data_IF_121550377473
#
_entry.id   IF_121550377473
#
_cell.length_a   1.000
_cell.length_b   1.000
_cell.length_c   1.000
_cell.angle_alpha   90.00
_cell.angle_beta   90.00
_cell.angle_gamma   90.00
#
_symmetry.space_group_name_H-M   'P 1'
#
loop_
_entity.id
_entity.type
_entity.pdbx_description
1 polymer ?
#
# COMPACT_ATOMS: atom_id res chain seq x y z
N UNK A 1 5.40 -19.34 -10.98
CA UNK A 1 5.20 -17.70 -10.91
C UNK A 1 4.45 -16.64 -9.84
N UNK A 2 5.07 -16.33 -8.93
CA UNK A 2 3.90 -15.13 -8.44
C UNK A 2 4.37 -14.11 -8.28
N UNK A 3 3.31 -13.23 -8.66
CA UNK A 3 3.79 -11.74 -8.88
C UNK A 3 2.96 -10.91 -7.48
N UNK A 4 4.11 -9.85 -7.03
CA UNK A 4 4.42 -9.30 -6.16
C UNK A 4 3.58 -7.63 -6.47
N UNK A 5 2.72 -6.98 -6.11
CA UNK A 5 2.58 -5.15 -5.90
C UNK A 5 2.56 -4.80 -4.78
N UNK A 6 4.16 -4.32 -4.41
CA UNK A 6 4.11 -3.77 -2.94
C UNK A 6 4.00 -1.88 -3.10
N UNK A 7 3.59 -1.07 -2.46
CA UNK A 7 3.35 0.26 -2.23
C UNK A 7 3.35 0.85 -1.04
N UNK A 8 3.98 1.72 -1.49
CA UNK A 8 3.89 3.08 -0.21
C UNK A 8 2.33 3.12 0.14
N UNK A 9 1.68 3.43 1.52
CA UNK A 9 1.03 4.16 1.79
C UNK A 9 0.53 6.08 1.08
N UNK A 10 -0.40 6.41 0.98
CA UNK A 10 -0.30 7.63 0.49
C UNK A 10 -0.24 8.44 1.59
N UNK A 11 0.11 9.86 1.24
CA UNK A 11 0.70 10.79 2.35
C UNK A 11 -0.24 10.98 3.44
N UNK A 12 0.29 11.01 4.77
CA UNK A 12 -0.85 10.90 6.35
C UNK A 12 -0.34 12.55 6.77
N UNK A 13 -1.39 12.72 7.57
CA UNK A 13 -1.23 14.12 8.60
C UNK A 13 0.13 13.95 8.96
N UNK A 14 0.68 13.04 9.81
CA UNK A 14 2.18 13.54 10.61
C UNK A 14 3.53 13.23 8.95
N UNK A 15 3.09 12.92 7.68
CA UNK A 15 3.88 13.45 6.93
C UNK A 15 4.41 15.15 6.42
N UNK A 16 2.76 15.51 6.51
CA UNK A 16 3.24 16.98 6.24
C UNK A 16 3.47 17.73 7.86
N UNK A 17 3.34 17.18 9.12
CA UNK A 17 3.61 17.25 10.11
C UNK A 17 4.69 16.91 10.12
N UNK A 18 5.81 16.63 9.79
CA UNK A 18 7.21 15.57 9.92
C UNK A 18 7.09 15.45 11.25
N UNK A 19 6.33 14.20 11.44
CA UNK A 19 6.29 13.33 12.56
C UNK A 19 7.05 12.06 12.10
N UNK A 20 7.85 11.84 13.48
CA UNK A 20 8.34 10.20 13.33
C UNK A 20 7.01 9.30 13.46
N UNK A 21 6.63 8.78 12.70
CA UNK A 21 5.43 7.67 12.48
C UNK A 21 6.24 6.16 11.71
N UNK A 22 6.38 5.74 13.04
CA UNK A 22 6.37 4.04 12.99
C UNK A 22 4.91 3.42 13.64
N UNK A 23 4.44 3.39 14.67
CA UNK A 23 3.33 2.30 14.88
C UNK A 23 2.03 3.28 14.91
N UNK A 24 2.19 4.65 15.29
CA UNK A 24 1.28 5.60 15.47
C UNK A 24 0.65 5.54 14.06
N UNK A 25 -0.84 6.00 14.62
CA UNK A 25 -1.85 5.81 13.70
C UNK A 25 -2.13 7.00 13.10
N UNK A 26 -2.09 7.45 12.21
CA UNK A 26 -2.09 8.69 11.45
C UNK A 26 -2.69 8.55 9.84
N UNK A 27 -3.65 9.45 10.13
CA UNK A 27 -4.81 9.05 8.77
C UNK A 27 -4.22 10.09 7.40
N UNK A 28 -4.59 9.30 6.33
CA UNK A 28 -4.49 9.78 5.08
C UNK A 28 -4.60 11.89 5.11
N UNK A 29 -3.88 12.45 4.17
CA UNK A 29 -4.09 13.76 3.69
C UNK A 29 -5.20 13.49 2.90
N UNK A 30 -6.05 14.71 2.04
CA UNK A 30 -7.19 14.27 1.21
C UNK A 30 -6.02 14.63 -0.20
N UNK A 31 -5.22 14.95 0.08
CA UNK A 31 -3.52 14.78 -0.90
C UNK A 31 -3.43 13.36 -1.11
N UNK A 32 -2.46 12.93 0.66
CA UNK A 32 -2.88 11.51 0.16
C UNK A 32 -3.51 10.73 -0.46
N UNK A 33 -5.15 10.81 0.09
CA UNK A 33 -5.92 9.99 -0.92
C UNK A 33 -6.63 10.29 -2.30
N UNK A 34 -5.81 11.46 -2.79
CA UNK A 34 -5.94 11.73 -4.38
C UNK A 34 -4.35 10.73 -4.99
N UNK A 35 -3.28 10.60 -4.32
CA UNK A 35 -2.28 10.23 -4.89
C UNK A 35 -2.90 8.11 -4.93
N UNK A 36 -3.44 8.05 -4.08
CA UNK A 36 -3.93 6.51 -3.50
C UNK A 36 -4.89 6.54 -4.54
N UNK A 37 -6.04 6.99 -4.94
CA UNK A 37 -6.71 6.91 -6.64
C UNK A 37 -6.11 7.05 -7.52
N UNK A 38 -5.04 8.17 -7.50
CA UNK A 38 -3.97 7.89 -9.14
C UNK A 38 -3.27 6.63 -9.57
N UNK A 39 -3.02 6.14 -8.04
CA UNK A 39 -2.33 4.62 -7.84
C UNK A 39 -3.08 3.25 -8.53
N UNK A 40 -4.19 3.44 -8.08
CA UNK A 40 -5.65 2.84 -8.06
C UNK A 40 -5.65 3.21 -9.95
N UNK A 41 -5.64 3.92 -10.61
CA UNK A 41 -5.56 4.38 -11.92
C UNK A 41 -4.81 3.70 -13.09
N UNK A 42 -3.86 3.75 -12.43
CA UNK A 42 -2.22 3.07 -12.94
C UNK A 42 -2.29 1.36 -12.91
N UNK A 43 -2.86 1.14 -11.73
CA UNK A 43 -3.12 -0.12 -11.74
C UNK A 43 -4.52 -0.78 -11.71
N UNK A 44 -5.41 -0.16 -12.50
CA UNK A 44 -6.67 -0.81 -12.83
C UNK A 44 -7.22 -1.82 -13.33
N UNK A 45 -6.00 -1.79 -14.32
CA UNK A 45 -6.32 -3.15 -15.16
C UNK A 45 -5.74 -4.62 -14.47
N UNK A 46 -4.99 -4.53 -13.54
CA UNK A 46 -4.29 -5.68 -12.92
C UNK A 46 -5.36 -6.35 -11.95
N UNK A 47 -5.20 -7.97 -11.75
CA UNK A 47 -6.39 -8.56 -11.31
C UNK A 47 -5.44 -9.38 -10.40
N UNK A 48 -5.80 -8.79 -8.94
CA UNK A 48 -5.25 -9.07 -7.91
C UNK A 48 -6.08 -10.04 -7.15
N UNK A 49 -5.87 -11.74 -6.70
CA UNK A 49 -5.97 -12.70 -6.09
C UNK A 49 -5.93 -12.02 -4.48
N UNK A 50 -5.30 -11.45 -4.16
CA UNK A 50 -5.21 -11.32 -2.64
C UNK A 50 -5.01 -9.81 -2.55
N UNK A 51 -5.07 -9.26 -1.18
CA UNK A 51 -5.05 -8.15 -1.14
C UNK A 51 -4.55 -7.86 0.42
N UNK A 52 -2.87 -7.68 0.83
CA UNK A 52 -2.29 -7.44 2.44
C UNK A 52 -2.04 -6.09 2.61
N UNK A 53 -2.38 -6.09 3.68
CA UNK A 53 -2.01 -4.61 4.40
C UNK A 53 -1.51 -4.85 5.63
N UNK A 54 -0.03 -3.82 5.93
CA UNK A 54 -0.41 -2.65 7.39
C UNK A 54 -1.84 -2.89 7.93
N UNK A 55 -2.02 -2.86 9.31
CA UNK A 55 -3.15 -2.89 10.11
C UNK A 55 -3.52 -1.27 10.34
N UNK A 56 -2.37 -0.22 10.25
CA UNK A 56 -2.36 0.87 10.06
C UNK A 56 -3.24 1.59 9.12
N UNK A 57 -4.22 2.44 9.97
CA UNK A 57 -5.38 3.05 8.98
C UNK A 57 -4.74 3.45 7.60
N UNK A 58 -3.46 4.55 7.85
CA UNK A 58 -2.78 4.88 6.40
C UNK A 58 -2.73 3.97 5.51
N UNK A 59 -2.27 2.71 5.53
CA UNK A 59 -1.92 1.46 4.71
C UNK A 59 -3.57 1.07 3.84
N UNK A 60 -3.99 0.64 5.20
CA UNK A 60 -5.93 0.29 4.92
C UNK A 60 -6.47 0.92 4.05
N UNK A 61 -6.15 2.64 4.37
CA UNK A 61 -7.45 3.43 3.50
C UNK A 61 -6.76 3.70 2.12
N UNK A 62 -5.07 3.59 2.07
CA UNK A 62 -4.83 3.96 0.76
C UNK A 62 -5.28 2.23 -0.05
N UNK A 63 -5.22 1.49 0.22
CA UNK A 63 -5.35 -0.36 -0.10
C UNK A 63 -7.09 0.12 -0.58
N UNK A 64 -7.86 0.58 0.20
CA UNK A 64 -8.91 1.08 -0.11
C UNK A 64 -9.26 1.57 -1.43
N UNK A 65 -9.00 2.60 -1.29
CA UNK A 65 -8.61 3.45 -2.91
C UNK A 65 -8.30 3.36 -3.99
N UNK A 66 -6.97 2.54 -4.00
CA UNK A 66 -6.52 1.66 -4.83
C UNK A 66 -7.23 0.98 -5.88
N UNK A 67 -8.14 0.19 -4.72
CA UNK A 67 -9.24 -0.75 -4.86
C UNK A 67 -10.29 -0.42 -5.80
N UNK A 68 -10.85 1.08 -5.20
CA UNK A 68 -11.67 1.56 -5.70
C UNK A 68 -11.89 1.95 -7.48
N UNK A 69 -10.82 1.86 -7.84
CA UNK A 69 -10.55 2.48 -9.49
C UNK A 69 -10.45 1.21 -9.99
N UNK A 70 -9.93 -0.10 -9.71
CA UNK A 70 -9.62 -1.31 -9.92
C UNK A 70 -10.82 -1.56 -10.33
N UNK A 71 -10.83 -2.38 -12.07
CA UNK A 71 -11.90 -2.74 -12.71
C UNK A 71 -12.37 -4.19 -12.33
N UNK A 72 -11.58 -4.76 -12.12
CA UNK A 72 -11.23 -6.57 -12.10
C UNK A 72 -11.51 -6.40 -10.17
N UNK A 73 -11.68 -5.63 -9.27
CA UNK A 73 -12.18 -5.57 -7.87
C UNK A 73 -13.36 -5.43 -7.65
N UNK A 74 -14.78 -6.88 -7.89
CA UNK A 74 -15.61 -6.94 -7.53
C UNK A 74 -15.84 -6.87 -6.15
N UNK A 75 -16.46 -6.38 -4.90
CA UNK A 75 -16.50 -6.34 -3.94
C UNK A 75 -16.78 -7.94 -3.03
N UNK A 76 -16.97 -9.28 -3.92
CA UNK A 76 -17.36 -10.14 -3.12
C UNK A 76 -16.17 -11.18 -3.61
N UNK A 77 -15.11 -10.46 -3.94
CA UNK A 77 -14.34 -11.79 -4.63
C UNK A 77 -12.63 -12.02 -3.91
N UNK A 78 -12.20 -10.75 -3.53
CA UNK A 78 -11.08 -10.64 -3.26
C UNK A 78 -10.89 -10.25 -1.76
N UNK A 79 -10.40 -10.76 -0.86
CA UNK A 79 -10.46 -10.76 0.32
C UNK A 79 -8.93 -9.73 1.16
N UNK A 80 -9.40 -8.93 2.14
CA UNK A 80 -8.49 -7.75 1.99
C UNK A 80 -8.19 -8.27 3.74
N UNK A 81 -6.80 -8.64 3.51
CA UNK A 81 -5.93 -9.05 5.02
C UNK A 81 -5.39 -7.98 5.65
N UNK A 82 -5.04 -8.08 7.16
CA UNK A 82 -4.40 -7.13 7.62
C UNK A 82 -3.32 -8.04 7.95
N UNK A 83 -1.69 -7.51 8.24
CA UNK A 83 -0.89 -8.51 9.21
C UNK A 83 0.35 -7.33 9.38
N UNK A 84 0.36 -7.45 10.94
CA UNK A 84 0.79 -6.57 12.01
C UNK A 84 2.74 -6.47 11.58
N UNK A 85 3.24 -7.63 10.74
CA UNK A 85 4.41 -7.72 10.19
C UNK A 85 4.58 -6.37 9.11
N UNK A 86 3.88 -5.96 8.78
CA UNK A 86 3.90 -4.48 7.23
C UNK A 86 4.22 -3.79 7.98
N UNK A 87 3.87 -3.30 9.26
CA UNK A 87 4.04 -2.26 9.85
C UNK A 87 5.55 -1.53 9.20
N UNK A 88 5.37 0.23 9.85
CA UNK A 88 6.62 0.72 9.84
C UNK A 88 7.53 0.21 10.84
N UNK A 89 8.80 0.85 10.87
CA UNK A 89 10.21 0.24 12.21
C UNK A 89 8.91 1.04 13.36
N UNK A 90 9.18 0.46 14.28
CA UNK A 90 8.63 0.91 15.42
C UNK A 90 9.70 2.22 15.90
N UNK A 91 9.29 3.60 16.44
CA UNK A 91 10.64 4.52 16.48
C UNK A 91 10.65 4.73 18.24
N UNK A 92 9.69 3.75 19.21
CA UNK A 92 9.75 4.14 20.49
C UNK A 92 9.11 4.95 21.02
N UNK A 93 10.27 5.89 22.03
CA UNK A 93 9.56 7.74 22.61
C UNK A 93 9.23 8.28 21.69
N UNK A 94 10.47 7.97 20.15
CA UNK A 94 9.92 8.76 19.21
C UNK A 94 8.79 8.98 18.31
N UNK A 95 7.89 8.07 18.52
CA UNK A 95 6.40 7.95 18.03
C UNK A 95 5.89 9.08 18.11
N UNK A 96 5.26 10.08 17.36
CA UNK A 96 4.43 10.99 17.09
C UNK A 96 5.63 12.43 17.22
N UNK A 97 6.10 12.18 17.74
CA UNK A 97 7.32 13.37 18.11
C UNK A 97 7.75 13.98 16.48
N UNK A 98 8.19 15.52 16.41
CA UNK A 98 8.92 16.02 15.48
C UNK A 98 10.11 15.41 15.32
N UNK A 99 10.27 15.26 13.65
CA UNK A 99 11.20 14.42 13.11
C UNK A 99 12.34 15.46 12.68
N UNK A 100 12.13 16.58 13.38
CA UNK A 100 13.65 17.38 13.42
C UNK A 100 14.23 17.38 14.56
N UNK A 101 13.73 16.89 16.09
CA UNK A 101 14.13 16.53 17.13
C UNK A 101 15.49 15.51 17.18
N UNK A 102 16.77 15.95 17.85
CA UNK A 102 17.87 14.69 17.59
C UNK A 102 17.07 13.58 18.46
N UNK A 103 17.70 12.91 17.21
CA UNK A 103 17.44 11.52 17.82
C UNK A 103 18.61 10.64 18.98
N UNK A 104 17.83 9.81 19.80
CA UNK A 104 18.75 9.51 20.93
C UNK A 104 18.64 7.85 20.62
N UNK A 105 19.62 7.03 20.76
CA UNK A 105 19.51 5.66 20.33
C UNK A 105 19.96 4.92 21.84
N UNK A 106 19.15 3.98 22.36
CA UNK A 106 19.45 2.80 23.37
C UNK A 106 20.87 1.91 23.30
N UNK A 107 21.24 1.80 21.86
CA UNK A 107 22.32 1.03 22.15
C UNK A 107 23.19 1.72 20.51
N UNK A 108 24.34 1.91 20.68
CA UNK A 108 25.42 2.35 19.24
C UNK A 108 26.14 1.28 18.86
N UNK A 109 25.90 0.33 18.45
CA UNK A 109 26.38 -1.37 17.90
C UNK A 109 27.41 -1.09 16.91
N UNK A 110 28.86 -1.77 16.30
CA UNK A 110 29.18 -1.40 15.39
C UNK A 110 28.69 -1.74 13.99
N UNK A 111 27.94 -2.24 14.08
CA UNK A 111 26.48 -2.50 13.00
C UNK A 111 25.72 -1.70 12.78
N UNK A 112 25.59 -0.62 12.33
CA UNK A 112 24.45 0.22 12.07
C UNK A 112 23.09 -0.13 12.04
N UNK A 113 22.93 -1.47 11.62
CA UNK A 113 21.60 -1.77 11.09
C UNK A 113 21.09 -2.75 12.48
N UNK A 114 21.81 -2.58 13.75
CA UNK A 114 21.52 -2.79 15.02
C UNK A 114 21.23 -1.79 16.06
N UNK A 115 21.43 -0.85 15.25
CA UNK A 115 20.96 0.88 16.27
C UNK A 115 19.29 0.48 16.78
N UNK A 116 19.02 0.77 17.40
CA UNK A 116 17.76 1.15 18.11
C UNK A 116 17.69 2.52 18.59
N UNK A 117 16.34 3.04 18.47
CA UNK A 117 16.11 4.64 18.92
C UNK A 117 15.35 3.83 20.79
N UNK A 118 15.52 5.30 21.30
CA UNK A 118 15.19 5.08 22.70
C UNK A 118 13.97 4.62 22.71
N UNK A 119 13.24 3.71 24.14
CA UNK A 119 12.31 3.88 24.12
C UNK A 119 11.55 2.32 23.87
N UNK A 120 10.38 1.74 24.82
CA UNK A 120 9.92 0.62 24.85
C UNK A 120 9.47 -0.27 23.26
N UNK A 121 9.54 -1.40 23.09
CA UNK A 121 9.39 -1.39 21.44
C UNK A 121 10.16 -1.28 20.36
N UNK A 122 10.98 0.05 20.41
CA UNK A 122 11.82 0.41 19.46
C UNK A 122 12.77 -0.96 18.47
N UNK A 123 12.46 -0.70 17.30
CA UNK A 123 12.51 -1.02 16.44
C UNK A 123 14.36 -1.11 15.98
N UNK A 124 14.98 -1.77 15.60
CA UNK A 124 16.27 -1.72 14.57
C UNK A 124 15.86 -2.25 13.15
N UNK A 125 16.76 -1.64 12.10
CA UNK A 125 16.54 -2.12 10.99
C UNK A 125 16.57 -3.78 10.71
N UNK A 126 17.44 -4.34 11.45
CA UNK A 126 17.65 -5.75 11.98
C UNK A 126 16.14 -6.27 11.84
N UNK A 127 15.70 -5.74 13.12
CA UNK A 127 14.19 -6.33 13.65
C UNK A 127 12.99 -6.17 12.48
N UNK A 128 13.62 -5.09 12.29
CA UNK A 128 12.38 -4.92 11.00
C UNK A 128 12.33 -6.05 9.47
N UNK A 129 13.60 -6.33 9.27
CA UNK A 129 14.35 -7.18 8.23
C UNK A 129 14.22 -8.38 8.72
N UNK A 130 13.95 -8.82 9.96
CA UNK A 130 13.94 -10.01 10.40
C UNK A 130 12.08 -10.86 10.02
N UNK A 131 11.02 -9.47 10.50
CA UNK A 131 9.86 -9.93 10.33
C UNK A 131 9.69 -9.48 9.01
N UNK A 132 9.79 -9.02 7.86
CA UNK A 132 10.04 -8.93 6.43
C UNK A 132 10.43 -10.53 5.82
N UNK A 133 11.59 -10.81 6.65
CA UNK A 133 11.91 -12.25 6.15
C UNK A 133 10.68 -13.55 6.70
N UNK A 134 10.68 -13.56 7.65
CA UNK A 134 9.38 -13.99 8.54
C UNK A 134 8.23 -14.45 7.10
N UNK A 135 7.29 -13.21 7.21
CA UNK A 135 6.43 -12.29 6.04
C UNK A 135 6.99 -13.23 4.97
N UNK A 136 7.70 -12.77 4.32
CA UNK A 136 8.12 -13.61 3.10
C UNK A 136 8.23 -15.35 2.95
N UNK A 137 8.69 -15.83 3.87
CA UNK A 137 9.18 -16.96 4.15
C UNK A 137 7.82 -17.89 3.81
N UNK A 138 6.65 -17.55 5.40
CA UNK A 138 5.79 -18.22 5.24
C UNK A 138 4.65 -17.38 3.71
N UNK A 139 4.96 -16.45 3.31
CA UNK A 139 4.21 -16.67 1.70
C UNK A 139 4.92 -17.14 0.82
N UNK A 140 5.83 -17.35 0.60
CA UNK A 140 6.19 -18.71 -0.40
C UNK A 140 6.19 -19.89 -0.08
N UNK A 141 6.32 -20.53 1.06
CA UNK A 141 5.79 -21.74 1.50
C UNK A 141 4.20 -21.73 1.18
N UNK A 142 3.22 -20.61 1.52
CA UNK A 142 2.14 -20.74 1.42
C UNK A 142 1.67 -21.34 0.36
N UNK A 143 2.22 -20.52 -1.20
CA UNK A 143 2.17 -20.16 -2.79
C UNK A 143 2.51 -21.70 -2.74
N UNK A 144 3.83 -22.36 -2.22
CA UNK A 144 4.37 -23.76 -2.69
C UNK A 144 3.46 -24.63 -2.54
N UNK A 145 2.55 -24.58 -1.52
CA UNK A 145 1.98 -25.83 -0.81
C UNK A 145 0.68 -25.20 -1.71
N UNK A 146 0.19 -24.22 -2.18
CA UNK A 146 -0.77 -24.03 -3.37
C UNK A 146 -0.90 -24.46 -4.58
N UNK A 147 0.52 -24.69 -5.36
CA UNK A 147 0.89 -24.78 -6.66
C UNK A 147 -0.09 -25.25 -7.47
N UNK A 148 -0.56 -26.92 -6.74
CA UNK A 148 -1.35 -27.51 -8.17
C UNK A 148 -2.57 -27.16 -8.10
N UNK A 149 -3.06 -26.01 -6.87
CA UNK A 149 -4.48 -25.58 -6.92
C UNK A 149 -4.43 -24.28 -7.87
N UNK A 150 -3.45 -23.67 -8.08
CA UNK A 150 -3.42 -22.62 -8.64
C UNK A 150 -3.28 -22.17 -9.32
N UNK A 151 -2.05 -23.08 -10.01
CA UNK A 151 -1.62 -23.98 -11.74
C UNK A 151 -3.37 -23.52 -12.76
N UNK A 152 -4.06 -23.89 -12.11
CA UNK A 152 -5.56 -23.84 -13.05
C UNK A 152 -6.43 -22.76 -12.90
N UNK A 153 -6.12 -21.96 -11.93
CA UNK A 153 -7.08 -20.33 -11.69
C UNK A 153 -5.99 -19.50 -12.19
N UNK A 154 -4.41 -19.73 -12.33
CA UNK A 154 -3.74 -18.62 -13.34
C UNK A 154 -2.48 -18.70 -11.75
N UNK A 155 -1.79 -17.55 -12.35
CA UNK A 155 -0.60 -17.16 -11.38
C UNK A 155 -1.19 -15.82 -10.38
N UNK A 156 -0.97 -16.22 -8.80
CA UNK A 156 -1.15 -15.29 -8.04
C UNK A 156 -0.94 -13.93 -8.10
N UNK A 157 -1.36 -12.94 -8.05
CA UNK A 157 -1.25 -11.34 -7.66
C UNK A 157 -1.59 -10.92 -6.50
N UNK A 158 -0.58 -10.39 -5.77
CA UNK A 158 -0.67 -10.01 -4.53
C UNK A 158 -0.71 -7.99 -4.47
N UNK A 159 -1.36 -7.94 -4.41
CA UNK A 159 -1.21 -6.26 -3.54
C UNK A 159 -0.99 -5.94 -2.24
N UNK A 160 -0.09 -5.49 -1.82
CA UNK A 160 1.11 -5.54 -0.52
C UNK A 160 0.68 -3.44 -0.53
N UNK A 161 0.02 -3.25 0.53
CA UNK A 161 0.43 -1.85 1.02
C UNK A 161 1.39 -1.65 2.50
N UNK A 162 1.84 -0.76 2.03
CA UNK A 162 2.84 -1.25 3.75
C UNK A 162 3.83 0.48 3.43
N UNK A 163 5.01 0.49 4.26
CA UNK A 163 5.94 1.88 4.81
C UNK A 163 7.33 1.64 3.97
N UNK A 164 7.72 3.10 4.37
CA UNK A 164 9.08 3.12 3.48
C UNK A 164 10.12 2.24 3.72
N UNK A 165 10.29 1.87 5.45
CA UNK A 165 11.39 1.31 5.88
C UNK A 165 11.21 -0.35 5.43
N UNK A 166 10.02 -0.47 5.93
CA UNK A 166 9.45 -1.93 5.74
C UNK A 166 9.80 -2.33 4.22
N UNK A 167 9.43 -1.93 3.16
CA UNK A 167 9.46 -1.82 1.85
C UNK A 167 11.28 -1.93 1.14
N UNK A 168 11.66 -1.64 2.22
CA UNK A 168 12.84 -1.75 1.85
C UNK A 168 13.51 -2.74 2.13
N UNK A 169 13.36 -3.13 3.51
CA UNK A 169 13.73 -4.51 4.24
C UNK A 169 13.17 -5.91 3.72
N UNK A 170 11.73 -5.08 3.38
CA UNK A 170 10.98 -6.77 2.28
C UNK A 170 12.20 -6.72 1.01
N UNK A 171 12.27 -5.87 0.65
CA UNK A 171 13.01 -5.28 -1.61
C UNK A 171 14.84 -6.48 -0.62
N UNK A 172 14.92 -5.74 0.63
CA UNK A 172 16.67 -6.48 0.86
C UNK A 172 16.52 -8.07 1.25
N UNK A 173 15.07 -8.50 2.35
CA UNK A 173 14.68 -9.60 2.14
C UNK A 173 14.19 -10.55 1.06
N UNK A 174 14.19 -10.26 -0.05
CA UNK A 174 13.78 -11.07 -1.84
C UNK A 174 15.25 -11.18 -2.20
N UNK A 175 15.83 -9.94 -2.13
CA UNK A 175 17.36 -10.07 -2.93
C UNK A 175 18.01 -11.49 -1.86
N UNK A 176 18.15 -11.77 -0.50
CA UNK A 176 18.97 -12.04 0.67
C UNK A 176 18.09 -13.79 0.57
N UNK A 177 16.97 -13.86 0.49
CA UNK A 177 15.89 -14.91 0.74
C UNK A 177 17.02 -16.13 0.46
N UNK A 178 17.48 -17.26 1.20
CA UNK A 178 18.29 -18.82 0.75
C UNK A 178 19.52 -18.57 0.26
N UNK A 179 20.13 -17.13 0.60
CA UNK A 179 21.42 -17.20 -0.26
C UNK A 179 22.41 -17.06 0.84
N UNK A 180 23.97 -17.79 0.44
CA UNK A 180 25.03 -17.86 1.25
C UNK A 180 25.20 -16.44 1.30
N UNK A 181 24.80 -15.79 0.26
CA UNK A 181 25.49 -13.85 0.03
C UNK A 181 24.84 -13.06 0.70
N UNK A 182 24.00 -12.88 1.91
CA UNK A 182 23.55 -12.66 2.54
C UNK A 182 24.79 -11.76 3.16
N UNK A 183 25.86 -11.60 3.60
CA UNK A 183 27.01 -10.71 3.49
C UNK A 183 28.12 -10.28 2.49
N UNK A 184 27.69 -10.64 0.79
CA UNK A 184 27.88 -9.89 -0.27
C UNK A 184 27.00 -9.24 -0.77
N UNK A 185 25.78 -9.03 -0.66
CA UNK A 185 24.91 -8.21 -1.52
C UNK A 185 23.95 -7.82 -0.23
N UNK A 186 23.75 -6.26 0.26
CA UNK A 186 23.03 -5.46 0.48
C UNK A 186 22.14 -4.20 -0.42
N UNK A 187 21.27 -4.42 -0.42
CA UNK A 187 20.15 -3.16 -0.98
C UNK A 187 20.59 -2.55 -0.24
N UNK A 188 20.72 -1.30 -0.97
CA UNK A 188 21.13 -0.28 -0.57
C UNK A 188 19.83 0.71 -0.44
N UNK A 189 19.07 0.99 0.40
CA UNK A 189 18.17 1.82 1.03
C UNK A 189 17.75 3.20 -0.04
N UNK A 190 16.63 3.17 -0.51
CA UNK A 190 15.66 4.18 -1.81
C UNK A 190 15.23 4.38 -1.00
N UNK A 191 15.21 6.33 -0.84
CA UNK A 191 13.95 6.90 -0.19
C UNK A 191 12.36 6.40 -1.63
N UNK A 192 11.69 5.91 -0.69
CA UNK A 192 10.11 6.07 -1.18
C UNK A 192 8.80 7.33 -1.53
N UNK A 193 8.50 7.29 -2.69
CA UNK A 193 7.44 8.48 -2.66
C UNK A 193 6.08 7.75 -2.01
N UNK A 194 5.29 8.67 -1.73
CA UNK A 194 4.06 8.08 -0.82
C UNK A 194 3.21 7.66 -2.55
N UNK A 195 2.66 6.44 -2.32
CA UNK A 195 2.10 5.79 -2.79
C UNK A 195 3.39 5.47 -4.15
N UNK A 196 4.40 5.54 -4.30
CA UNK A 196 5.45 4.62 -5.40
C UNK A 196 4.90 2.96 -5.24
N UNK A 197 5.44 2.07 -6.45
CA UNK A 197 4.99 1.19 -7.15
C UNK A 197 6.15 0.68 -7.18
N UNK A 198 6.77 -1.25 -6.57
CA UNK A 198 6.92 -2.33 -7.13
C UNK A 198 6.28 -3.01 -7.75
N UNK A 199 7.18 -3.68 -8.60
CA UNK A 199 5.82 -4.52 -9.25
C UNK A 199 6.88 -5.72 -9.22
N UNK A 200 7.02 -7.24 -8.88
CA UNK A 200 8.12 -8.18 -8.87
C UNK A 200 7.18 -9.59 -8.73
N UNK A 201 8.14 -10.01 -10.13
CA UNK A 201 7.30 -11.49 -10.49
C UNK A 201 8.50 -12.49 -9.94
N UNK A 202 8.34 -13.37 -9.21
CA UNK A 202 9.22 -14.33 -8.27
C UNK A 202 8.52 -15.61 -9.52
N UNK A 203 9.83 -16.38 -10.51
CA UNK A 203 9.25 -17.61 -11.37
C UNK A 203 9.39 -18.78 -10.69
N UNK A 204 10.37 -19.13 -10.09
CA UNK A 204 10.80 -19.90 -9.31
C UNK A 204 11.11 -19.93 -7.57
N UNK A 205 10.28 -20.54 -6.74
CA UNK A 205 10.84 -20.85 -5.11
C UNK A 205 10.24 -22.19 -4.48
N UNK A 206 11.14 -23.22 -5.11
CA UNK A 206 10.85 -24.68 -4.71
C UNK A 206 11.23 -24.75 -3.50
N UNK A 207 11.17 -25.34 -1.94
CA UNK A 207 12.23 -25.29 -0.72
C UNK A 207 12.95 -26.34 -0.92
N UNK A 208 13.44 -26.94 -2.06
CA UNK A 208 14.35 -28.10 -2.12
C UNK A 208 16.08 -27.49 -2.50
N UNK A 209 16.09 -26.24 -3.76
CA UNK A 209 16.99 -25.91 -3.82
C UNK A 209 17.50 -24.58 -2.66
N UNK A 210 18.86 -24.60 -2.35
CA UNK A 210 19.67 -23.60 -1.96
C UNK A 210 19.64 -22.43 -2.90
N UNK A 211 19.30 -22.28 -4.31
CA UNK A 211 19.44 -21.56 -5.05
C UNK A 211 18.44 -20.21 -4.68
N UNK A 212 18.96 -18.58 -4.91
CA UNK A 212 18.51 -17.75 -5.00
C UNK A 212 16.90 -17.65 -5.68
N UNK A 213 16.25 -16.67 -5.21
CA UNK A 213 14.69 -16.53 -6.30
C UNK A 213 15.31 -15.58 -7.08
N UNK A 214 14.89 -16.56 -8.27
CA UNK A 214 14.74 -15.77 -9.49
C UNK A 214 13.70 -15.05 -9.37
N UNK A 215 13.83 -13.43 -9.83
CA UNK A 215 13.17 -12.37 -10.11
C UNK A 215 13.40 -11.64 -10.68
N UNK A 216 12.16 -10.86 -11.49
CA UNK A 216 12.03 -9.83 -12.23
C UNK A 216 11.05 -8.66 -11.73
N UNK A 217 11.94 -7.58 -11.75
CA UNK A 217 11.11 -5.93 -11.18
C UNK A 217 10.76 -5.41 -12.57
N UNK A 218 9.20 -5.53 -12.15
CA UNK A 218 8.70 -5.04 -13.57
C UNK A 218 8.62 -3.48 -13.16
N UNK A 219 7.88 -3.04 -12.13
CA UNK A 219 8.45 -1.75 -11.64
C UNK A 219 9.02 -1.09 -10.48
N UNK A 220 9.82 -0.48 -10.69
CA UNK A 220 11.25 -0.22 -10.04
C UNK A 220 10.71 1.33 -9.39
N UNK A 221 10.02 1.82 -7.66
CA UNK A 221 9.74 2.50 -7.39
C UNK A 221 9.26 4.00 -8.21
N UNK A 222 8.01 3.18 -8.84
CA UNK A 222 7.34 3.76 -9.89
C UNK A 222 5.96 4.97 -9.64
N UNK A 223 6.65 6.35 -9.82
CA UNK A 223 5.88 7.24 -9.78
C UNK A 223 5.13 8.07 -10.68
N UNK A 224 4.80 7.37 -11.98
CA UNK A 224 4.43 8.39 -13.21
C UNK A 224 2.89 8.58 -13.26
N UNK A 225 1.90 7.68 -11.96
CA UNK A 225 1.13 7.81 -11.76
C UNK A 225 0.73 9.35 -11.15
N UNK A 226 1.57 9.81 -10.40
CA UNK A 226 1.83 11.11 -9.86
C UNK A 226 2.15 12.23 -10.98
N UNK A 227 2.47 12.38 -11.97
CA UNK A 227 2.54 12.92 -12.82
C UNK A 227 1.71 14.49 -13.11
N UNK A 228 1.36 15.37 -12.49
CA UNK A 228 0.08 16.40 -12.81
C UNK A 228 -0.29 16.31 -11.80
N UNK A 229 -0.68 15.39 -10.74
CA UNK A 229 -1.06 15.28 -9.82
C UNK A 229 -0.92 16.69 -8.70
N UNK A 230 -1.64 17.71 -8.78
CA UNK A 230 -1.52 19.23 -8.30
C UNK A 230 -1.85 18.83 -6.57
N UNK A 231 -1.69 19.43 -5.26
CA UNK A 231 -2.18 19.56 -4.38
C UNK A 231 -3.27 20.81 -3.91
N UNK A 232 -4.18 20.60 -3.54
CA UNK A 232 -5.19 21.37 -3.35
C UNK A 232 -4.45 22.65 -2.41
N UNK A 233 -4.79 24.00 -2.84
CA UNK A 233 -4.45 25.07 -1.78
C UNK A 233 -5.45 25.67 -0.46
N UNK A 234 -5.26 26.49 0.25
CA UNK A 234 -5.79 26.91 1.17
C UNK A 234 -6.00 26.01 2.25
N UNK A 235 -4.66 24.74 2.58
CA UNK A 235 -5.38 23.89 3.39
C UNK A 235 -5.51 22.82 3.21
N UNK A 236 -6.66 22.59 2.27
CA UNK A 236 -7.75 21.61 2.00
C UNK A 236 -6.60 20.18 1.55
N UNK A 237 -5.68 20.39 0.81
CA UNK A 237 -4.59 18.70 0.73
C UNK A 237 -4.16 18.59 1.28
N UNK A 238 -4.21 19.06 2.67
CA UNK A 238 -3.38 19.01 4.19
C UNK A 238 -4.27 18.43 5.50
N UNK A 239 -5.52 18.80 5.07
CA UNK A 239 -6.64 18.24 5.98
C UNK A 239 -6.79 16.48 5.91
N UNK A 240 -7.33 16.30 6.95
CA UNK A 240 -7.67 15.01 6.94
C UNK A 240 -8.56 14.62 5.94
N UNK A 241 -8.07 13.74 5.41
CA UNK A 241 -9.36 12.75 4.08
C UNK A 241 -9.93 11.84 5.05
N UNK A 242 -11.40 12.72 5.10
CA UNK A 242 -12.75 11.38 5.89
C UNK A 242 -13.34 11.15 4.48
N UNK A 243 -13.50 9.85 4.39
CA UNK A 243 -13.94 8.71 3.82
C UNK A 243 -16.06 9.40 3.33
N UNK A 244 -16.51 9.53 4.37
CA UNK A 244 -17.98 9.72 4.19
C UNK A 244 -17.93 11.69 3.90
N UNK A 245 -17.07 12.43 3.65
CA UNK A 245 -17.04 13.28 2.62
C UNK A 245 -17.13 13.21 1.23
N UNK A 246 -18.32 13.98 0.75
CA UNK A 246 -18.85 13.65 -0.59
C UNK A 246 -18.95 15.19 -1.21
N UNK A 247 -17.95 14.78 -2.67
CA UNK A 247 -17.50 15.90 -3.18
C UNK A 247 -19.22 16.94 -3.20
N UNK A 248 -18.73 18.17 -3.57
CA UNK A 248 -20.18 18.78 -3.66
C UNK A 248 -20.47 18.41 -5.61
N UNK A 249 -20.10 17.98 -6.49
CA UNK A 249 -20.09 17.56 -7.87
C UNK A 249 -21.10 16.59 -7.77
N UNK A 250 -20.99 15.84 -6.58
CA UNK A 250 -22.29 14.64 -6.37
C UNK A 250 -23.39 14.70 -6.32
N UNK A 251 -23.61 15.93 -5.55
CA UNK A 251 -24.83 17.16 -5.35
C UNK A 251 -25.48 17.17 -6.18
N UNK A 252 -24.64 17.74 -6.81
CA UNK A 252 -25.09 18.81 -8.51
C UNK A 252 -25.75 17.16 -9.76
N UNK A 253 -24.79 16.19 -9.12
CA UNK A 253 -24.88 15.22 -10.61
C UNK A 253 -26.39 14.24 -10.30
N UNK A 254 -26.60 14.29 -8.54
CA UNK A 254 -28.34 13.74 -8.11
C UNK A 254 -29.15 14.77 -9.05
N UNK A 255 -28.65 16.07 -8.65
CA UNK A 255 -30.13 17.11 -8.74
C UNK A 255 -29.98 16.65 -10.42
N UNK A 256 -29.07 16.88 -11.08
CA UNK A 256 -29.19 16.41 -13.18
C UNK A 256 -29.77 15.41 -13.48
N UNK A 257 -29.76 13.83 -12.32
CA UNK A 257 -30.43 12.84 -12.70
C UNK A 257 -32.10 13.20 -12.04
N UNK A 258 -32.37 13.68 -10.92
CA UNK A 258 -33.45 13.74 -10.47
C UNK A 258 -34.06 14.94 -11.32
N UNK A 259 -33.52 15.94 -12.43
CA UNK A 259 -34.30 16.71 -13.14
C UNK A 259 -34.45 15.60 -14.40
N UNK A 260 -33.72 15.18 -14.88
CA UNK A 260 -33.91 14.27 -15.95
C UNK A 260 -35.13 13.04 -15.76
N UNK A 261 -35.44 12.60 -14.62
CA UNK A 261 -36.41 11.94 -14.69
C UNK A 261 -38.12 13.03 -14.59
N UNK A 262 -37.88 13.41 -13.89
CA UNK A 262 -38.67 14.68 -14.04
C UNK A 262 -39.42 14.96 -15.06
N UNK A 263 -38.76 15.58 -16.48
CA UNK A 263 -39.06 16.08 -17.21
C UNK A 263 -39.78 14.52 -18.80
N UNK A 264 -39.36 13.36 -18.18
CA UNK A 264 -40.00 12.43 -18.84
C UNK A 264 -41.58 11.46 -18.38
N UNK A 265 -41.69 12.61 -16.94
CA UNK A 265 -43.19 12.25 -16.73
C UNK A 265 -43.97 13.10 -16.96
N UNK A 266 -44.00 14.46 -18.07
CA UNK A 266 -45.05 14.97 -18.94
C UNK A 266 -45.47 15.15 -19.85
N UNK A 267 -45.22 13.63 -20.63
CA UNK A 267 -45.79 13.78 -22.02
C UNK A 267 -46.71 12.11 -21.79
N UNK A 268 -47.57 12.03 -21.68
CA UNK A 268 -48.46 11.17 -22.27
C UNK A 268 -49.90 11.46 -21.61
N UNK A 269 -50.41 11.51 -22.97
CA UNK A 269 -51.56 12.00 -23.21
C UNK A 269 -53.03 11.20 -22.76
N UNK A 270 -54.21 11.94 -22.01
CA UNK A 270 -55.30 11.26 -21.66
C UNK A 270 -56.32 11.65 -23.34
N UNK A 271 -56.75 10.86 -24.11
CA UNK A 271 -57.96 10.91 -25.03
C UNK A 271 -58.96 10.85 -24.18
N UNK A 272 -59.80 12.20 -24.14
CA UNK A 272 -61.21 12.19 -23.96
C UNK A 272 -61.90 10.94 -24.49
N UNK A 273 -62.69 9.93 -23.90
CA UNK A 273 -63.97 9.53 -24.36
C UNK A 273 -64.98 9.97 -24.56
N UNK A 274 -65.89 10.40 -25.23
CA UNK A 274 -67.40 10.90 -25.25
C UNK A 274 -68.24 10.16 -24.58
N UNK A 275 -69.09 9.67 -24.12
CA UNK A 275 -70.83 9.43 -23.71
C UNK A 275 -71.50 10.66 -22.93
#
# INVERSE_FOLDING_TARGET
MLTITIIRHGESIGNVQQRWQGHTNSPLTNFGAQQAEQAGEALKHEKFTSVITSDLIRTISTAKLILSRNINFSTNAVELYSDVRLREQHFGYFEDKSNTIPVKYALTPPDRRLIKFVGEGAESLEDVFSRAMLFLSELLSYYQQQQKIISQQGHPHILIVSHSIFINEFLNALLIHKTILRYQQQWQFIPLHNTSIFTIKIHTFNDHDQEPLHVELIRNNYIEHLHGLVRQQGGIGSAIYDPKQKKISSFFRKKQQSSVNFSQKEGSEDPMDED
#
